data_IF_000662038797
#
_entry.id   IF_000662038797
#
_cell.length_a   1.000
_cell.length_b   1.000
_cell.length_c   1.000
_cell.angle_alpha   90.00
_cell.angle_beta   90.00
_cell.angle_gamma   90.00
#
_symmetry.space_group_name_H-M   'P 1'
#
loop_
_entity.id
_entity.type
_entity.pdbx_description
1 polymer ?
#
# COMPACT_ATOMS: atom_id res chain seq x y z
N UNK A 1 -12.21 -9.37 -15.63
CA UNK A 1 -11.18 -9.46 -16.55
C UNK A 1 -10.45 -10.09 -15.68
N UNK A 2 -9.40 -10.81 -16.22
CA UNK A 2 -8.31 -11.49 -15.17
C UNK A 2 -6.81 -9.96 -15.15
N UNK A 3 -6.42 -9.83 -14.22
CA UNK A 3 -5.01 -9.15 -14.07
C UNK A 3 -4.07 -10.05 -14.77
N UNK A 4 -3.23 -9.29 -15.89
CA UNK A 4 -2.41 -10.35 -16.83
C UNK A 4 -0.94 -10.93 -15.79
N UNK A 5 -0.82 -10.40 -14.96
CA UNK A 5 0.60 -10.20 -13.73
C UNK A 5 1.44 -9.18 -14.40
N UNK A 6 2.66 -9.27 -13.78
CA UNK A 6 3.57 -8.37 -14.02
C UNK A 6 4.97 -9.15 -13.43
N UNK A 7 6.15 -8.70 -14.61
CA UNK A 7 7.83 -9.40 -14.09
C UNK A 7 8.21 -8.39 -12.93
N UNK A 8 8.03 -7.35 -12.83
CA UNK A 8 8.51 -6.15 -11.66
C UNK A 8 8.94 -6.45 -10.53
N UNK A 9 10.13 -6.64 -9.92
CA UNK A 9 10.53 -6.77 -8.84
C UNK A 9 9.87 -6.91 -7.54
N UNK A 10 9.21 -7.58 -6.88
CA UNK A 10 8.81 -7.73 -5.24
C UNK A 10 7.85 -8.69 -5.21
N UNK A 11 7.10 -9.33 -3.66
CA UNK A 11 7.18 -9.93 -3.06
C UNK A 11 5.64 -10.68 -3.49
N UNK A 12 4.24 -9.89 -3.84
CA UNK A 12 3.04 -9.93 -3.44
C UNK A 12 3.03 -11.01 -4.89
N UNK A 13 1.99 -12.41 -4.99
CA UNK A 13 2.11 -13.63 -5.63
C UNK A 13 1.01 -12.32 -6.66
N UNK A 14 1.17 -13.96 -7.81
CA UNK A 14 -0.54 -13.32 -8.44
C UNK A 14 -1.65 -13.60 -8.56
N UNK A 15 -2.46 -14.09 -7.05
CA UNK A 15 -3.30 -14.01 -6.49
C UNK A 15 -3.87 -12.60 -5.31
N UNK A 16 -2.40 -12.11 -4.87
CA UNK A 16 -2.45 -10.78 -4.37
C UNK A 16 -2.53 -9.48 -5.03
N UNK A 17 -2.23 -9.59 -6.26
CA UNK A 17 -1.95 -8.58 -7.47
C UNK A 17 -3.53 -8.44 -8.08
N UNK A 18 -4.16 -10.00 -8.51
CA UNK A 18 -5.28 -10.18 -8.46
C UNK A 18 -6.45 -9.75 -7.97
N UNK A 19 -6.29 -9.70 -6.60
CA UNK A 19 -7.34 -9.11 -5.70
C UNK A 19 -6.89 -7.65 -5.55
N UNK A 20 -6.07 -6.72 -5.94
CA UNK A 20 -5.77 -5.57 -5.65
C UNK A 20 -6.26 -4.65 -7.09
N UNK A 21 -5.99 -5.34 -8.17
CA UNK A 21 -6.68 -5.18 -9.27
C UNK A 21 -8.23 -5.08 -9.35
N UNK A 22 -8.82 -6.16 -8.91
CA UNK A 22 -10.59 -5.77 -8.40
C UNK A 22 -11.14 -5.05 -7.80
N UNK A 23 -10.20 -4.83 -6.45
CA UNK A 23 -10.62 -3.70 -6.21
C UNK A 23 -10.45 -2.25 -6.33
N UNK A 24 -9.64 -2.23 -7.30
CA UNK A 24 -9.01 -0.60 -7.90
C UNK A 24 -10.07 -0.87 -8.84
N UNK A 25 -11.04 -1.39 -9.31
CA UNK A 25 -11.65 -1.11 -10.79
C UNK A 25 -13.07 -0.41 -10.20
N UNK A 26 -13.10 -0.44 -8.81
CA UNK A 26 -14.39 0.00 -8.13
C UNK A 26 -13.94 1.61 -7.61
N UNK A 27 -12.78 1.92 -8.02
CA UNK A 27 -12.26 3.54 -7.04
C UNK A 27 -12.00 3.85 -8.20
N UNK A 28 -12.12 5.27 -7.66
CA UNK A 28 -11.99 6.51 -8.96
C UNK A 28 -10.64 6.86 -8.08
N UNK A 29 -10.20 6.76 -6.71
CA UNK A 29 -8.82 7.98 -6.01
C UNK A 29 -8.39 6.14 -5.24
N UNK A 30 -7.07 6.26 -5.41
CA UNK A 30 -6.66 5.31 -4.33
C UNK A 30 -5.25 5.57 -3.92
N UNK A 31 -4.88 5.74 -2.90
CA UNK A 31 -3.45 5.64 -1.81
C UNK A 31 -3.00 4.71 -2.06
N UNK A 32 -1.67 4.56 -2.41
CA UNK A 32 -0.61 3.17 -2.01
C UNK A 32 0.83 3.99 -1.37
N UNK A 33 0.82 3.08 -0.38
CA UNK A 33 1.82 3.41 0.19
C UNK A 33 2.97 2.27 0.59
N UNK A 34 4.06 2.39 0.04
CA UNK A 34 5.29 1.97 0.34
C UNK A 34 5.19 0.98 -1.00
N UNK A 35 5.52 1.89 -2.41
CA UNK A 35 5.16 1.13 -3.49
C UNK A 35 6.43 0.66 -3.94
N UNK A 36 7.74 0.54 -3.71
CA UNK A 36 8.91 0.13 -3.92
C UNK A 36 9.79 -0.08 -5.62
N UNK A 37 9.59 -0.85 -6.51
CA UNK A 37 9.46 -1.19 -7.69
C UNK A 37 8.51 -0.95 -8.62
N UNK A 38 7.02 -0.82 -7.97
CA UNK A 38 5.54 -0.51 -8.50
C UNK A 38 5.01 -1.75 -8.51
N UNK A 39 5.24 -2.73 -8.51
CA UNK A 39 4.57 -4.09 -8.57
C UNK A 39 3.04 -4.31 -8.33
N UNK A 40 2.67 -3.82 -6.84
CA UNK A 40 1.51 -3.57 -6.01
C UNK A 40 0.77 -2.56 -7.14
N UNK A 41 1.47 -1.42 -7.51
CA UNK A 41 1.27 0.00 -8.00
C UNK A 41 0.61 -0.70 -9.45
N UNK A 42 1.88 -1.32 -10.77
CA UNK A 42 0.69 -1.85 -11.63
C UNK A 42 -0.11 -2.40 -11.29
N UNK A 43 -0.62 -3.35 -10.70
CA UNK A 43 -2.16 -3.76 -10.16
C UNK A 43 -3.04 -3.00 -10.20
N UNK A 44 -3.02 -2.03 -9.45
CA UNK A 44 -3.84 -0.57 -9.06
C UNK A 44 -4.17 -0.09 -10.34
N UNK A 45 -3.02 0.46 -10.58
CA UNK A 45 -2.94 1.13 -12.02
C UNK A 45 -4.02 0.56 -13.35
N UNK A 46 -3.70 -0.47 -13.55
CA UNK A 46 -4.38 -1.58 -14.33
C UNK A 46 -6.02 -1.78 -13.68
N UNK A 47 -6.17 -1.63 -12.79
CA UNK A 47 -7.72 -1.54 -12.70
C UNK A 47 -8.44 -0.47 -12.25
N UNK A 48 -7.55 0.34 -11.63
CA UNK A 48 -8.32 2.44 -11.51
C UNK A 48 -8.66 2.88 -12.60
N UNK A 49 -9.93 3.47 -13.00
CA UNK A 49 -10.31 3.75 -13.87
C UNK A 49 -10.23 5.85 -13.58
N UNK A 50 -9.65 6.07 -12.53
CA UNK A 50 -9.25 7.53 -11.77
C UNK A 50 -7.60 7.50 -11.54
N UNK A 51 -7.67 7.76 -10.35
CA UNK A 51 -6.16 7.59 -9.80
C UNK A 51 -5.63 7.37 -8.80
N UNK A 52 -4.47 7.13 -9.02
CA UNK A 52 -3.70 6.50 -8.17
C UNK A 52 -2.39 7.15 -8.00
N UNK A 53 -2.61 7.59 -6.44
CA UNK A 53 -1.47 8.10 -5.68
C UNK A 53 -0.21 7.30 -4.43
N UNK A 54 0.78 7.04 -5.83
CA UNK A 54 1.80 6.26 -5.15
C UNK A 54 3.13 7.13 -4.29
N UNK A 55 2.60 6.72 -2.83
CA UNK A 55 3.44 7.46 -1.78
C UNK A 55 4.67 6.27 -1.20
N UNK A 56 5.87 6.95 -1.47
CA UNK A 56 6.87 6.68 -0.99
C UNK A 56 8.15 7.65 -1.57
N UNK A 57 8.97 7.33 -0.16
CA UNK A 57 10.20 7.83 0.01
C UNK A 57 11.26 7.28 -0.84
N UNK A 58 11.06 6.21 -1.14
CA UNK A 58 12.05 5.31 -2.12
C UNK A 58 13.75 5.06 -1.51
N UNK A 59 13.43 5.35 0.11
CA UNK A 59 15.02 4.83 0.95
C UNK A 59 15.28 3.34 1.43
N UNK A 60 14.41 3.12 1.52
CA UNK A 60 13.65 1.40 1.74
C UNK A 60 13.48 2.02 2.97
N UNK A 61 13.19 0.80 3.96
CA UNK A 61 12.60 0.25 5.06
C UNK A 61 13.39 0.19 6.30
N UNK A 62 13.79 1.00 7.42
CA UNK A 62 14.48 0.22 8.64
C UNK A 62 13.85 -0.86 8.73
N UNK A 63 14.87 -1.73 9.85
CA UNK A 63 14.06 -2.35 10.75
C UNK A 63 14.77 -2.14 11.91
N UNK A 64 14.27 -2.91 12.96
CA UNK A 64 14.19 -2.51 14.49
C UNK A 64 15.60 -1.93 14.95
N UNK A 65 16.59 -2.59 14.23
CA UNK A 65 18.22 -2.10 14.42
C UNK A 65 18.35 -0.33 14.01
N UNK A 66 17.41 -0.02 12.89
CA UNK A 66 17.21 1.06 12.34
C UNK A 66 18.26 1.06 10.97
N UNK A 67 18.89 -0.79 11.13
CA UNK A 67 19.47 -0.53 9.89
C UNK A 67 18.31 -0.63 8.54
N UNK A 68 18.54 -1.15 7.39
CA UNK A 68 17.87 -0.80 5.69
C UNK A 68 18.00 -2.55 6.38
N UNK A 69 16.48 -2.88 6.06
CA UNK A 69 15.68 -4.10 5.84
C UNK A 69 16.92 -4.87 4.62
N UNK A 70 17.30 -6.07 4.54
CA UNK A 70 17.40 -6.86 3.43
C UNK A 70 16.66 -6.63 2.25
N UNK A 71 15.31 -7.18 2.25
CA UNK A 71 14.64 -6.89 1.44
C UNK A 71 14.50 -5.67 0.70
N UNK A 72 14.78 -4.28 1.24
CA UNK A 72 15.11 -3.11 0.45
C UNK A 72 17.03 -2.98 0.29
N UNK A 73 17.39 -3.76 0.37
CA UNK A 73 19.30 -3.34 0.25
C UNK A 73 19.11 -2.59 -1.45
N UNK A 74 18.38 -2.55 -2.16
CA UNK A 74 18.69 -2.22 -3.69
C UNK A 74 18.91 -0.68 -3.55
N UNK A 75 18.67 0.56 -2.29
CA UNK A 75 18.51 1.84 -2.25
C UNK A 75 20.08 1.82 -2.26
N UNK A 76 20.89 0.60 -1.95
CA UNK A 76 22.24 1.17 -1.62
C UNK A 76 22.86 1.06 -2.89
N UNK A 77 22.23 0.78 -4.39
CA UNK A 77 22.96 0.47 -5.34
C UNK A 77 21.90 0.91 -6.59
N UNK A 78 21.11 1.12 -6.88
CA UNK A 78 20.33 2.04 -7.79
C UNK A 78 19.19 2.88 -7.13
N UNK A 79 19.19 3.62 -8.12
CA UNK A 79 18.11 4.67 -7.92
C UNK A 79 16.60 3.67 -7.76
N UNK A 80 15.72 4.03 -6.60
CA UNK A 80 14.90 2.88 -6.95
C UNK A 80 13.27 3.58 -7.15
N UNK A 81 13.41 5.06 -7.21
CA UNK A 81 12.31 5.62 -7.62
C UNK A 81 12.52 5.85 -9.32
N UNK A 82 14.20 5.79 -9.99
CA UNK A 82 13.76 6.04 -11.34
C UNK A 82 13.79 4.80 -11.42
N UNK A 83 13.86 3.26 -11.07
CA UNK A 83 13.18 2.20 -11.47
C UNK A 83 11.68 2.21 -11.32
N UNK A 84 10.76 2.12 -10.23
CA UNK A 84 9.86 2.29 -10.16
C UNK A 84 9.33 3.35 -11.24
N UNK A 85 9.19 4.60 -11.74
CA UNK A 85 9.19 5.12 -13.02
C UNK A 85 9.79 4.73 -14.51
N UNK A 86 10.42 3.69 -14.32
CA UNK A 86 11.01 2.94 -15.51
C UNK A 86 9.74 1.75 -15.63
N UNK A 87 9.39 1.67 -14.54
CA UNK A 87 7.73 0.43 -14.74
C UNK A 87 6.65 0.76 -15.00
N UNK A 88 6.24 2.14 -13.84
CA UNK A 88 5.04 2.17 -13.81
C UNK A 88 4.90 3.76 -14.32
N UNK A 89 5.87 4.81 -14.84
CA UNK A 89 5.48 6.00 -15.13
C UNK A 89 5.05 6.16 -16.76
N UNK A 90 4.85 4.93 -17.54
CA UNK A 90 4.03 5.36 -18.88
C UNK A 90 2.24 5.15 -18.58
N UNK A 91 1.85 5.16 -17.22
CA UNK A 91 0.50 5.29 -16.71
C UNK A 91 0.14 6.76 -16.64
N UNK A 92 -0.74 7.00 -17.44
CA UNK A 92 -1.52 8.19 -17.09
C UNK A 92 -1.96 8.81 -15.81
N UNK A 93 -2.95 7.49 -15.46
CA UNK A 93 -3.69 7.93 -13.97
C UNK A 93 -2.37 8.13 -12.85
N UNK A 94 -0.95 7.98 -12.62
CA UNK A 94 -0.24 7.15 -11.73
C UNK A 94 -0.16 9.31 -11.17
N UNK A 95 -0.17 9.27 -10.44
CA UNK A 95 0.60 10.41 -9.18
C UNK A 95 1.39 9.81 -8.12
N UNK A 96 2.87 10.27 -8.76
CA UNK A 96 3.78 9.76 -7.93
C UNK A 96 4.21 10.66 -6.72
N UNK A 97 4.17 10.51 -5.21
CA UNK A 97 4.67 11.57 -4.73
C UNK A 97 5.97 10.99 -3.52
N UNK A 98 6.85 11.59 -3.51
CA UNK A 98 8.05 11.38 -3.24
C UNK A 98 8.64 11.88 -2.14
N UNK A 99 7.46 11.34 -1.17
CA UNK A 99 7.93 11.35 0.49
C UNK A 99 7.14 10.68 1.38
N UNK A 100 7.58 10.90 2.64
CA UNK A 100 7.34 9.48 3.79
C UNK A 100 5.27 9.95 3.74
N UNK A 101 5.22 8.38 3.81
CA UNK A 101 3.58 8.39 4.65
C UNK A 101 3.48 9.62 5.02
N UNK A 102 3.46 9.89 6.86
CA UNK A 102 2.91 10.69 7.54
C UNK A 102 3.19 12.12 6.87
N UNK A 103 4.00 12.34 6.13
CA UNK A 103 4.38 14.34 5.40
C UNK A 103 2.95 14.30 4.12
N UNK A 104 3.64 13.23 3.69
CA UNK A 104 1.99 13.10 2.59
C UNK A 104 0.83 12.92 2.83
N UNK A 105 0.15 12.97 3.81
CA UNK A 105 -1.38 12.44 4.54
C UNK A 105 -1.37 13.95 5.00
N UNK A 106 -0.99 15.26 5.01
CA UNK A 106 -1.19 16.14 5.06
C UNK A 106 -2.19 16.76 3.69
N UNK A 107 -1.43 16.31 2.57
CA UNK A 107 -2.13 16.85 1.17
C UNK A 107 -3.15 15.68 1.08
N UNK A 108 -3.99 15.27 1.52
CA UNK A 108 -5.32 14.67 1.66
C UNK A 108 -6.83 15.56 2.85
N UNK A 109 -7.46 15.31 1.81
CA UNK A 109 -9.06 15.91 2.89
C UNK A 109 -9.23 14.57 3.24
N UNK A 110 -10.18 14.34 4.44
CA UNK A 110 -10.83 12.91 5.32
C UNK A 110 -11.53 13.04 4.04
N UNK A 111 -12.15 11.40 4.05
CA UNK A 111 -13.04 10.81 2.95
C UNK A 111 -12.88 11.20 1.22
N UNK A 112 -11.39 11.76 1.31
CA UNK A 112 -11.30 12.27 -0.08
C UNK A 112 -10.56 11.16 -1.17
N UNK A 113 -10.15 10.42 -0.66
CA UNK A 113 -9.80 8.90 -1.70
C UNK A 113 -10.90 7.77 -1.24
N UNK A 114 -10.86 6.81 -2.10
CA UNK A 114 -12.08 5.43 -2.30
C UNK A 114 -11.12 4.39 -1.31
N UNK A 115 -9.84 3.95 -1.63
CA UNK A 115 -8.95 3.03 -1.25
C UNK A 115 -7.79 3.38 -0.48
N UNK A 116 -7.28 3.08 0.28
CA UNK A 116 -5.63 3.49 1.30
C UNK A 116 -5.29 1.95 1.07
N UNK A 117 -4.08 1.77 0.45
CA UNK A 117 -3.56 0.44 0.40
C UNK A 117 -1.95 0.48 1.28
N UNK A 118 -1.56 0.28 2.38
CA UNK A 118 -0.75 0.13 3.55
C UNK A 118 0.08 -0.84 3.36
N UNK A 119 1.54 -0.93 2.22
CA UNK A 119 2.51 -1.71 2.41
C UNK A 119 3.77 -1.10 2.82
N UNK A 120 4.56 -0.19 3.26
CA UNK A 120 5.35 0.52 3.86
C UNK A 120 6.40 -0.38 4.37
N UNK A 121 6.18 0.32 6.27
CA UNK A 121 6.78 -0.32 7.23
C UNK A 121 6.10 -1.42 7.75
N UNK A 122 6.42 -2.54 8.34
CA UNK A 122 6.01 -3.69 8.65
C UNK A 122 6.45 -3.59 10.42
N UNK A 123 7.23 -2.79 10.21
CA UNK A 123 7.49 -2.41 12.35
C UNK A 123 5.72 -1.82 13.34
N UNK A 124 5.25 -2.36 13.80
CA UNK A 124 3.97 -2.32 15.16
C UNK A 124 3.78 -0.80 14.71
N UNK A 125 5.00 0.19 15.37
CA UNK A 125 4.85 1.42 15.71
C UNK A 125 4.42 2.45 14.35
N UNK A 126 4.71 1.82 13.22
CA UNK A 126 5.01 2.09 11.41
C UNK A 126 3.51 2.31 11.12
N UNK A 127 3.13 0.91 11.51
CA UNK A 127 2.13 0.37 10.64
C UNK A 127 0.62 0.92 11.47
N UNK A 128 0.81 1.10 12.91
CA UNK A 128 -0.39 1.47 13.46
C UNK A 128 -0.49 3.55 13.45
N UNK A 129 0.81 4.11 12.88
CA UNK A 129 1.00 5.37 12.69
C UNK A 129 0.04 5.35 11.34
N UNK A 130 0.33 5.04 10.36
CA UNK A 130 0.05 4.60 9.30
C UNK A 130 -1.54 4.50 9.02
N UNK A 131 -1.86 3.61 9.76
CA UNK A 131 -3.12 3.04 9.97
C UNK A 131 -4.59 4.73 10.35
N UNK A 132 -4.02 5.04 11.66
CA UNK A 132 -4.29 6.29 12.24
C UNK A 132 -4.36 7.24 11.16
N UNK A 133 -3.70 7.50 10.49
CA UNK A 133 -3.31 8.86 10.01
C UNK A 133 -4.27 8.65 8.97
N UNK A 134 -4.23 7.26 8.03
CA UNK A 134 -5.05 7.19 6.75
C UNK A 134 -6.52 6.72 6.37
N UNK A 135 -6.62 6.18 7.46
CA UNK A 135 -8.37 5.47 7.88
C UNK A 135 -9.16 6.95 7.48
N UNK A 136 -8.91 8.20 8.45
CA UNK A 136 -9.46 9.55 8.29
C UNK A 136 -9.76 9.88 6.54
N UNK A 137 -9.07 9.65 6.07
CA UNK A 137 -8.77 9.88 4.66
C UNK A 137 -9.62 8.75 3.22
N UNK A 138 -9.48 7.23 4.18
CA UNK A 138 -10.27 6.32 3.53
C UNK A 138 -11.82 7.06 3.75
N UNK A 139 -12.24 6.44 2.20
CA UNK A 139 -14.06 6.70 2.13
C UNK A 139 -14.69 5.19 2.13
N UNK A 140 -14.10 4.11 1.58
CA UNK A 140 -14.64 3.05 1.06
C UNK A 140 -13.87 2.23 1.85
N UNK A 141 -12.74 1.44 1.79
CA UNK A 141 -11.33 0.58 1.67
C UNK A 141 -10.15 1.39 2.57
N UNK A 142 -10.10 0.84 3.47
CA UNK A 142 -8.25 0.55 4.39
C UNK A 142 -8.05 -0.51 4.12
N UNK A 143 -6.76 -0.67 3.67
CA UNK A 143 -6.34 -2.26 3.11
C UNK A 143 -4.41 -1.93 3.52
N UNK A 144 -4.11 -3.37 3.75
CA UNK A 144 -2.25 -3.39 3.68
C UNK A 144 -2.03 -4.63 3.67
N UNK A 145 -0.90 -5.00 3.69
CA UNK A 145 -0.22 -6.53 3.34
C UNK A 145 0.57 -6.91 4.60
N UNK A 146 1.07 -8.27 4.78
CA UNK A 146 1.79 -9.11 5.45
C UNK A 146 1.22 -9.41 6.34
N UNK A 147 -0.25 -9.44 7.22
CA UNK A 147 -0.82 -9.97 7.59
C UNK A 147 -0.17 -11.42 7.78
N UNK A 148 0.13 -12.26 8.95
CA UNK A 148 0.05 -13.84 9.18
C UNK A 148 1.86 -13.87 8.79
N UNK A 149 2.74 -13.14 7.93
CA UNK A 149 3.62 -13.27 7.68
C UNK A 149 4.41 -13.32 8.56
N UNK A 150 5.64 -14.69 8.92
CA UNK A 150 6.51 -14.72 9.69
C UNK A 150 7.27 -14.34 10.92
N UNK A 151 7.33 -13.06 9.65
CA UNK A 151 8.93 -12.11 10.57
C UNK A 151 7.93 -10.86 11.06
N UNK A 152 6.91 -10.49 9.71
CA UNK A 152 6.56 -8.63 9.56
C UNK A 152 5.21 -9.18 10.59
N UNK A 153 4.42 -9.64 10.37
CA UNK A 153 3.19 -10.15 10.27
C UNK A 153 2.69 -9.90 11.91
N UNK A 154 3.59 -10.00 12.83
CA UNK A 154 3.51 -9.91 14.68
C UNK A 154 3.32 -8.33 14.83
N UNK A 155 3.84 -7.92 14.22
CA UNK A 155 3.28 -6.60 14.40
C UNK A 155 2.58 -5.96 13.26
N UNK A 156 2.15 -5.87 12.14
CA UNK A 156 0.91 -6.01 11.79
C UNK A 156 -0.58 -6.55 12.37
N UNK A 157 -0.38 -7.81 12.82
CA UNK A 157 -1.54 -8.12 13.45
C UNK A 157 -2.01 -7.48 14.71
N UNK A 158 -0.74 -7.18 15.03
CA UNK A 158 -1.37 -6.07 16.96
C UNK A 158 -1.25 -4.77 16.34
N UNK A 159 -1.38 -4.18 15.37
CA UNK A 159 -1.85 -3.44 14.87
C UNK A 159 -3.34 -2.93 14.50
N UNK A 160 -3.31 -3.83 13.75
CA UNK A 160 -4.89 -4.08 13.56
C UNK A 160 -5.60 -4.97 14.55
N UNK A 161 -5.53 -5.79 15.66
CA UNK A 161 -6.48 -6.14 16.71
C UNK A 161 -6.77 -4.59 17.89
N UNK A 162 -5.16 -3.72 18.36
CA UNK A 162 -5.74 -2.73 18.70
C UNK A 162 -6.23 -1.57 17.85
N UNK A 163 -6.79 -1.17 16.65
CA UNK A 163 -7.07 -0.40 16.28
C UNK A 163 -8.70 -0.74 15.48
N UNK A 164 -8.60 -2.19 15.32
CA UNK A 164 -9.97 -2.69 14.89
C UNK A 164 -10.60 -3.82 15.91
N UNK A 165 -9.77 -4.21 16.39
CA UNK A 165 -10.56 -6.01 17.40
C UNK A 165 -10.54 -7.10 15.99
N UNK A 166 -11.53 -7.31 16.14
CA UNK A 166 -12.04 -7.97 15.08
C UNK A 166 -12.84 -7.89 13.51
N UNK A 167 -13.04 -6.57 13.58
CA UNK A 167 -13.69 -5.55 12.52
C UNK A 167 -12.71 -5.30 11.31
N UNK A 168 -12.00 -6.38 11.08
CA UNK A 168 -11.36 -6.84 9.59
C UNK A 168 -11.13 -8.13 9.32
N UNK A 169 -11.26 -8.28 7.85
CA UNK A 169 -11.12 -9.59 6.93
C UNK A 169 -9.69 -9.33 6.87
N UNK A 170 -9.19 -11.04 5.96
CA UNK A 170 -7.95 -11.27 5.45
C UNK A 170 -8.37 -12.07 4.24
N UNK A 171 -7.63 -11.21 3.25
CA UNK A 171 -7.76 -11.56 1.89
C UNK A 171 -6.59 -12.61 1.65
N UNK A 172 -6.55 -13.01 0.12
CA UNK A 172 -5.57 -13.93 -0.25
C UNK A 172 -3.73 -13.22 -0.01
N UNK A 173 -2.73 -13.97 0.48
CA UNK A 173 -1.14 -13.71 0.48
C UNK A 173 -1.16 -12.90 1.65
N UNK A 174 -1.59 -12.80 2.59
CA UNK A 174 -1.74 -11.99 4.00
C UNK A 174 -2.15 -10.47 3.59
N UNK A 175 -2.70 -9.92 2.65
CA UNK A 175 -3.79 -8.85 2.33
C UNK A 175 -5.04 -8.75 3.67
N UNK A 176 -4.94 -7.98 4.13
CA UNK A 176 -5.63 -7.61 5.45
C UNK A 176 -6.63 -6.45 4.52
N UNK A 177 -7.80 -6.18 5.18
CA UNK A 177 -8.87 -5.30 4.54
C UNK A 177 -9.99 -4.77 5.59
N UNK A 178 -10.49 -3.67 5.39
CA UNK A 178 -12.08 -3.36 6.08
C UNK A 178 -12.19 -2.21 5.53
N UNK A 179 -14.03 -3.10 5.25
CA UNK A 179 -14.52 -1.97 4.56
C UNK A 179 -15.42 -0.92 5.54
N UNK A 180 -15.30 0.13 4.76
CA UNK A 180 -15.44 1.59 5.57
C UNK A 180 -17.16 1.70 5.54
N UNK A 181 -18.14 2.06 5.94
CA UNK A 181 -19.48 2.07 6.28
C UNK A 181 -19.38 3.21 5.02
N UNK A 182 -20.27 3.32 4.19
CA UNK A 182 -20.74 5.31 4.23
C UNK A 182 -21.54 5.90 5.10
N UNK A 183 -21.18 6.94 5.59
CA UNK A 183 -21.93 7.54 6.48
C UNK A 183 -22.76 8.20 5.56
N UNK A 184 -24.10 7.84 6.37
CA UNK A 184 -25.73 7.48 5.84
C UNK A 184 -25.78 8.79 6.60
N UNK A 185 -25.53 10.16 5.67
CA UNK A 185 -25.98 11.36 5.97
C UNK A 185 -27.69 11.85 5.53
#
# INVERSE_FOLDING_TARGET
>A
MTYAGNDIKGWMSPKELQWLYEQAQKMARIVEIGCWHGRSTQALLSGCPGTVYAVDHWQGSPGANGEILFACRDVKTMDVFAAFMKNVGGFANLQPIKMASLEAVGSFADKSVDMVFIDGSHLYEAVKADILAWLPKARKLISGHDYGHKVWGPGVAQALEEIFGNDYEVGPGGIWFKWLEEAHG
#
